data_IF_999366126075
#
_entry.id   IF_999366126075
#
_cell.length_a   1.000
_cell.length_b   1.000
_cell.length_c   1.000
_cell.angle_alpha   90.00
_cell.angle_beta   90.00
_cell.angle_gamma   90.00
#
_symmetry.space_group_name_H-M   'P 1'
#
loop_
_entity.id
_entity.type
_entity.pdbx_description
1 polymer ?
#
# COMPACT_ATOMS: atom_id res chain seq x y z
N UNK A 1 -45.43 16.73 -33.35
CA UNK A 1 -45.28 15.58 -33.50
C UNK A 1 -43.96 14.97 -33.94
N UNK A 2 -44.01 15.07 -35.45
CA UNK A 2 -42.58 14.30 -36.14
C UNK A 2 -41.47 14.91 -35.69
N UNK A 3 -41.38 16.59 -35.92
CA UNK A 3 -40.05 17.51 -35.34
C UNK A 3 -39.92 17.11 -33.92
N UNK A 4 -40.51 17.31 -33.34
CA UNK A 4 -40.33 16.79 -31.80
C UNK A 4 -39.46 15.51 -31.20
N UNK A 5 -40.32 14.22 -32.58
CA UNK A 5 -39.69 12.96 -32.74
C UNK A 5 -38.33 12.99 -32.90
N UNK A 6 -37.60 13.97 -33.71
CA UNK A 6 -36.30 14.27 -34.60
C UNK A 6 -35.77 14.70 -33.47
N UNK A 7 -36.14 15.61 -32.94
CA UNK A 7 -35.14 16.51 -31.75
C UNK A 7 -35.12 15.96 -30.70
N UNK A 8 -36.08 14.66 -29.98
CA UNK A 8 -35.54 13.55 -28.94
C UNK A 8 -34.37 12.38 -29.42
N UNK A 9 -34.69 12.13 -30.79
CA UNK A 9 -33.47 11.18 -31.43
C UNK A 9 -32.47 11.53 -31.47
N UNK A 10 -32.11 13.01 -31.81
CA UNK A 10 -31.03 14.08 -31.96
C UNK A 10 -30.57 14.00 -30.50
N UNK A 11 -31.34 14.37 -29.87
CA UNK A 11 -30.87 14.46 -28.60
C UNK A 11 -30.67 13.48 -27.33
N UNK A 12 -30.93 12.08 -27.48
CA UNK A 12 -30.66 10.94 -27.70
C UNK A 12 -29.38 10.76 -28.20
N UNK A 13 -28.91 10.95 -29.16
CA UNK A 13 -27.42 10.47 -29.75
C UNK A 13 -26.69 11.41 -29.31
N UNK A 14 -26.86 12.50 -28.85
CA UNK A 14 -26.27 13.58 -28.04
C UNK A 14 -25.49 13.03 -26.78
N UNK A 15 -26.69 12.45 -26.22
CA UNK A 15 -26.26 12.27 -24.87
C UNK A 15 -25.43 10.71 -24.57
N UNK A 16 -25.81 9.90 -25.99
CA UNK A 16 -25.34 8.83 -25.64
C UNK A 16 -23.45 8.87 -26.08
N UNK A 17 -23.40 10.10 -27.13
CA UNK A 17 -21.90 10.63 -27.23
C UNK A 17 -21.35 10.97 -26.00
N UNK A 18 -22.19 12.10 -25.42
CA UNK A 18 -21.60 12.50 -24.06
C UNK A 18 -21.18 11.75 -22.95
N UNK A 19 -22.06 10.60 -22.87
CA UNK A 19 -21.93 9.33 -21.91
C UNK A 19 -21.03 8.51 -22.57
N UNK A 20 -20.21 8.31 -23.79
CA UNK A 20 -19.01 7.77 -24.25
C UNK A 20 -18.24 8.36 -23.74
N UNK A 21 -18.15 9.98 -23.92
CA UNK A 21 -17.00 10.23 -24.04
C UNK A 21 -16.78 10.77 -22.37
N UNK A 22 -17.71 10.69 -21.61
CA UNK A 22 -17.47 10.78 -20.17
C UNK A 22 -16.75 9.44 -19.17
N UNK A 23 -16.99 8.29 -19.99
CA UNK A 23 -16.74 7.28 -19.52
C UNK A 23 -15.59 6.96 -20.11
N UNK A 24 -15.11 7.60 -21.31
CA UNK A 24 -13.41 7.35 -21.60
C UNK A 24 -12.93 8.31 -20.95
N UNK A 25 -13.42 9.86 -20.97
CA UNK A 25 -12.57 10.87 -19.99
C UNK A 25 -12.25 10.04 -18.48
N UNK A 26 -13.45 9.97 -17.85
CA UNK A 26 -13.48 8.85 -16.63
C UNK A 26 -11.87 7.69 -16.29
N UNK A 27 -12.09 7.02 -17.58
CA UNK A 27 -11.13 5.94 -17.50
C UNK A 27 -9.56 5.97 -17.55
N UNK A 28 -9.76 7.44 -18.75
CA UNK A 28 -8.46 8.24 -18.34
C UNK A 28 -7.85 8.65 -17.17
N UNK A 29 -8.98 9.42 -16.59
CA UNK A 29 -8.60 9.98 -15.35
C UNK A 29 -8.06 8.84 -13.86
N UNK A 30 -8.70 7.66 -14.31
CA UNK A 30 -8.40 6.30 -13.45
C UNK A 30 -6.99 6.01 -13.58
N UNK A 31 -7.16 5.53 -14.79
CA UNK A 31 -5.68 4.98 -15.43
C UNK A 31 -5.01 5.95 -15.12
N UNK A 32 -4.44 7.37 -15.30
CA UNK A 32 -3.67 8.19 -14.85
C UNK A 32 -3.00 8.36 -13.21
N UNK A 33 -4.11 7.96 -12.38
CA UNK A 33 -3.94 8.02 -11.12
C UNK A 33 -3.15 6.95 -10.52
N UNK A 34 -3.72 5.44 -11.07
CA UNK A 34 -3.11 4.35 -11.41
C UNK A 34 -1.64 4.39 -11.80
N UNK A 35 -1.69 4.95 -12.90
CA UNK A 35 -0.11 5.10 -13.74
C UNK A 35 0.76 5.86 -12.49
N UNK A 36 0.28 7.18 -12.35
CA UNK A 36 1.12 7.90 -11.10
C UNK A 36 1.63 7.16 -9.95
N UNK A 37 0.69 6.00 -9.16
CA UNK A 37 1.20 5.23 -8.55
C UNK A 37 1.74 4.29 -8.07
N UNK A 38 1.84 3.54 -10.07
CA UNK A 38 2.45 2.48 -10.69
C UNK A 38 4.18 3.41 -10.84
N UNK A 39 3.91 4.55 -11.42
CA UNK A 39 5.50 5.15 -11.30
C UNK A 39 6.15 5.41 -10.30
N UNK A 40 5.64 5.63 -8.97
CA UNK A 40 5.89 6.16 -8.33
C UNK A 40 6.26 4.88 -7.04
N UNK A 41 5.96 3.89 -7.32
CA UNK A 41 6.00 2.59 -6.90
C UNK A 41 7.08 1.70 -7.75
N UNK A 42 7.61 2.15 -9.30
CA UNK A 42 8.63 1.47 -10.15
C UNK A 42 9.54 2.65 -9.73
N UNK A 43 9.40 3.52 -9.76
CA UNK A 43 10.83 4.47 -9.04
C UNK A 43 11.30 4.34 -7.31
N UNK A 44 10.78 3.41 -6.54
CA UNK A 44 10.87 2.91 -5.43
C UNK A 44 11.83 1.69 -5.43
N UNK A 45 10.83 1.25 -6.79
CA UNK A 45 11.71 -0.78 -6.76
C UNK A 45 13.35 -0.34 -7.31
N UNK A 46 13.34 0.69 -8.64
CA UNK A 46 14.47 0.60 -9.00
C UNK A 46 15.31 1.29 -8.25
N UNK A 47 15.45 2.37 -7.06
CA UNK A 47 16.23 2.75 -6.25
C UNK A 47 16.70 1.55 -5.29
N UNK A 48 15.83 0.98 -4.66
CA UNK A 48 16.14 -0.19 -3.76
C UNK A 48 17.00 -1.40 -5.08
N UNK A 49 16.39 -1.75 -6.04
CA UNK A 49 17.23 -3.12 -6.75
C UNK A 49 18.75 -2.08 -7.31
N UNK A 50 18.74 -0.45 -7.52
CA UNK A 50 20.25 0.18 -7.11
C UNK A 50 21.11 -0.12 -6.26
N UNK A 51 20.50 -0.18 -5.37
CA UNK A 51 20.87 -0.22 -3.87
C UNK A 51 21.46 -1.75 -3.44
N UNK A 52 20.23 -2.80 -3.98
CA UNK A 52 20.90 -3.59 -3.73
C UNK A 52 22.16 -4.39 -4.72
N UNK A 53 22.20 -3.82 -5.71
CA UNK A 53 23.41 -4.18 -6.87
C UNK A 53 24.59 -3.50 -5.78
N UNK A 54 24.30 -2.34 -5.50
CA UNK A 54 25.41 -1.65 -4.95
C UNK A 54 26.23 -2.27 -3.51
N UNK A 55 25.40 -3.52 -2.78
CA UNK A 55 25.28 -3.97 -1.67
C UNK A 55 25.90 -5.30 -2.27
N UNK A 56 25.91 -6.03 -3.44
CA UNK A 56 26.18 -6.98 -3.83
C UNK A 56 27.07 -7.33 -4.09
N UNK A 57 27.99 -5.75 -5.16
CA UNK A 57 29.68 -5.53 -5.41
C UNK A 57 29.62 -5.46 -3.92
N UNK A 58 29.59 -4.57 -2.77
CA UNK A 58 30.21 -4.48 -1.61
C UNK A 58 30.69 -5.87 -1.23
N UNK A 59 29.71 -6.71 -1.49
CA UNK A 59 29.76 -8.31 -0.80
C UNK A 59 30.45 -8.85 -1.77
N UNK A 60 30.36 -9.09 -2.84
CA UNK A 60 31.69 -9.73 -3.47
C UNK A 60 32.84 -9.77 -3.47
N UNK A 61 33.17 -8.14 -3.09
CA UNK A 61 34.56 -7.38 -3.09
C UNK A 61 35.27 -7.57 -2.10
N UNK A 62 34.25 -7.99 -0.82
CA UNK A 62 33.94 -8.46 0.61
C UNK A 62 35.09 -9.62 0.62
N UNK A 63 34.00 -10.57 -0.38
CA UNK A 63 34.72 -12.54 -0.75
C UNK A 63 35.93 -12.45 -1.35
N UNK A 64 35.65 -11.49 -2.06
CA UNK A 64 37.26 -11.48 -3.44
C UNK A 64 38.28 -10.87 -2.05
N UNK A 65 38.55 -10.47 -1.32
CA UNK A 65 39.15 -9.91 -0.54
C UNK A 65 39.64 -10.76 0.62
N UNK A 66 38.26 -11.83 1.42
CA UNK A 66 38.32 -12.79 2.00
C UNK A 66 38.81 -13.85 1.60
N UNK A 67 39.25 -14.46 0.37
CA UNK A 67 39.80 -15.34 -0.20
C UNK A 67 41.29 -15.61 -0.76
N UNK A 68 41.73 -13.59 -0.73
CA UNK A 68 42.84 -13.32 -1.16
C UNK A 68 43.64 -13.90 0.53
N UNK A 69 43.05 -13.00 1.45
CA UNK A 69 43.62 -13.26 2.76
C UNK A 69 43.57 -14.83 2.91
N UNK A 70 42.59 -15.90 2.69
CA UNK A 70 42.74 -16.89 2.94
C UNK A 70 43.71 -17.85 2.29
N UNK A 71 44.02 -17.32 0.57
CA UNK A 71 44.63 -17.84 0.30
C UNK A 71 46.44 -17.75 0.83
N UNK A 72 46.78 -16.43 1.07
CA UNK A 72 48.00 -15.86 1.42
C UNK A 72 48.28 -16.09 3.00
N UNK A 73 47.03 -16.78 3.91
CA UNK A 73 47.12 -17.62 5.02
C UNK A 73 47.51 -18.57 4.72
N UNK A 74 46.98 -19.70 3.86
CA UNK A 74 47.50 -20.77 3.53
C UNK A 74 48.48 -20.99 3.06
N UNK A 75 49.01 -20.12 1.84
CA UNK A 75 50.46 -19.67 1.26
C UNK A 75 51.74 -19.32 2.61
N UNK A 76 51.45 -18.74 3.78
CA UNK A 76 51.99 -18.56 4.91
C UNK A 76 52.57 -19.83 5.37
N UNK A 77 51.16 -20.82 5.72
CA UNK A 77 51.38 -21.85 6.29
C UNK A 77 51.97 -22.90 5.55
N UNK A 78 52.27 -23.17 4.23
CA UNK A 78 52.95 -23.90 3.63
C UNK A 78 54.07 -23.56 3.05
N UNK A 79 55.02 -22.01 3.72
CA UNK A 79 55.73 -21.14 3.36
C UNK A 79 56.97 -22.16 4.58
N UNK A 80 57.63 -23.19 4.14
CA UNK A 80 59.16 -23.06 5.35
C UNK A 80 59.81 -21.66 4.58
N UNK A 81 59.64 -20.53 4.87
CA UNK A 81 60.48 -19.65 4.90
C UNK A 81 60.54 -18.53 4.01
N UNK A 82 60.01 -19.08 2.40
CA UNK A 82 59.85 -17.66 1.89
C UNK A 82 58.98 -16.67 1.83
N UNK A 83 59.10 -16.18 2.64
CA UNK A 83 58.04 -14.81 2.55
C UNK A 83 58.41 -13.49 1.99
N UNK A 84 57.95 -13.04 0.83
CA UNK A 84 58.44 -12.03 -0.03
C UNK A 84 57.29 -11.07 -0.06
N UNK A 85 56.33 -10.98 0.10
CA UNK A 85 55.15 -10.30 -0.38
C UNK A 85 54.00 -9.18 1.19
N UNK A 86 54.97 -9.24 2.19
CA UNK A 86 54.65 -8.27 2.91
C UNK A 86 55.85 -7.25 3.22
N UNK A 87 55.77 -6.03 3.56
CA UNK A 87 56.63 -5.06 4.43
C UNK A 87 57.07 -5.24 5.65
N UNK A 88 56.43 -6.46 6.27
CA UNK A 88 56.42 -6.96 7.73
C UNK A 88 57.21 -8.19 7.55
N UNK A 89 57.41 -8.81 6.40
CA UNK A 89 57.96 -9.97 5.92
C UNK A 89 59.01 -10.04 5.55
N UNK A 90 59.09 -9.29 4.93
CA UNK A 90 60.80 -8.56 4.41
C UNK A 90 61.63 -8.51 5.74
N UNK A 91 60.90 -8.65 6.78
CA UNK A 91 61.87 -8.34 8.09
C UNK A 91 62.39 -10.22 8.44
N UNK A 92 61.54 -10.89 8.05
CA UNK A 92 61.84 -12.27 8.10
C UNK A 92 62.64 -13.14 7.45
N UNK A 93 63.15 -12.23 6.06
CA UNK A 93 64.67 -12.67 5.30
C UNK A 93 65.67 -12.14 5.52
N UNK A 94 65.60 -11.01 6.56
CA UNK A 94 66.79 -10.83 6.96
C UNK A 94 67.30 -11.20 8.20
N UNK A 95 68.87 -11.09 7.56
CA UNK A 95 69.51 -12.19 8.32
C UNK A 95 70.44 -12.33 9.72
N UNK A 96 69.86 -10.92 9.94
CA UNK A 96 70.53 -10.36 11.30
C UNK A 96 69.23 -10.30 12.23
N UNK A 97 68.16 -10.78 12.39
CA UNK A 97 67.22 -11.07 13.49
C UNK A 97 67.63 -12.09 13.86
N UNK A 98 66.97 -12.45 15.28
CA UNK A 98 67.09 -13.16 16.20
C UNK A 98 65.64 -14.10 16.06
N UNK A 99 65.80 -15.51 16.42
CA UNK A 99 64.41 -16.38 16.51
C UNK A 99 63.46 -15.64 16.96
N UNK A 100 63.71 -14.95 17.93
CA UNK A 100 62.55 -14.25 18.79
C UNK A 100 62.36 -13.00 18.28
N UNK A 101 62.57 -12.06 17.86
CA UNK A 101 61.94 -11.35 16.57
C UNK A 101 61.92 -12.10 15.20
N UNK A 102 62.17 -12.84 14.93
CA UNK A 102 61.09 -13.38 13.57
C UNK A 102 59.66 -13.58 14.21
N UNK A 103 59.57 -14.96 15.54
CA UNK A 103 58.38 -14.87 15.85
C UNK A 103 57.56 -14.08 16.28
N UNK A 104 58.03 -12.76 17.03
CA UNK A 104 57.22 -11.72 17.04
C UNK A 104 56.65 -11.25 15.51
N UNK A 105 57.50 -11.14 15.06
CA UNK A 105 56.80 -10.64 13.22
C UNK A 105 55.84 -11.10 13.18
N UNK A 106 55.75 -12.96 13.06
CA UNK A 106 55.02 -13.59 12.49
C UNK A 106 53.78 -13.67 13.48
N UNK A 107 53.97 -13.65 14.65
CA UNK A 107 52.91 -13.40 15.83
C UNK A 107 52.03 -12.16 15.45
N UNK A 108 52.76 -10.88 15.38
CA UNK A 108 52.09 -9.78 14.92
C UNK A 108 51.21 -8.90 13.47
N UNK A 109 51.72 -10.14 12.86
CA UNK A 109 50.99 -10.64 11.57
C UNK A 109 49.93 -11.15 11.08
N UNK A 110 50.13 -12.43 11.64
CA UNK A 110 49.02 -13.33 12.27
C UNK A 110 47.53 -12.78 12.95
N UNK A 111 48.14 -12.10 13.83
CA UNK A 111 46.97 -10.81 14.73
C UNK A 111 46.72 -9.94 14.09
N UNK A 112 47.25 -9.25 12.71
CA UNK A 112 46.81 -8.23 11.60
C UNK A 112 45.92 -9.06 11.00
N UNK A 113 46.35 -10.07 10.38
CA UNK A 113 45.37 -11.20 9.51
C UNK A 113 43.82 -11.62 10.28
N UNK A 114 44.45 -12.01 11.23
CA UNK A 114 42.93 -12.19 12.44
C UNK A 114 42.12 -11.09 12.67
N UNK A 115 42.27 -9.58 12.59
CA UNK A 115 41.99 -8.56 12.72
C UNK A 115 41.12 -8.39 11.37
N UNK A 116 41.89 -8.56 10.58
CA UNK A 116 41.09 -8.07 8.99
C UNK A 116 40.26 -9.00 8.99
N UNK A 117 40.16 -10.51 9.06
CA UNK A 117 39.37 -11.39 8.92
C UNK A 117 38.34 -10.96 9.73
N UNK A 118 37.92 -11.05 10.51
CA UNK A 118 36.72 -10.72 12.24
C UNK A 118 35.90 -9.33 11.43
N UNK A 119 37.21 -8.49 11.11
CA UNK A 119 36.44 -7.39 10.70
C UNK A 119 35.56 -7.22 9.13
N UNK A 120 36.34 -8.51 8.50
CA UNK A 120 35.48 -8.69 6.81
C UNK A 120 34.46 -9.47 7.71
N UNK A 121 34.39 -10.25 8.15
CA UNK A 121 33.14 -11.34 8.83
C UNK A 121 32.41 -10.64 9.41
N UNK A 122 32.67 -9.34 10.03
CA UNK A 122 31.42 -8.86 11.11
C UNK A 122 30.31 -7.69 9.68
N UNK A 123 31.64 -6.94 8.76
CA UNK A 123 30.74 -6.66 7.49
C UNK A 123 30.02 -7.20 6.15
N UNK A 124 30.43 -8.37 6.19
CA UNK A 124 30.14 -9.42 5.87
C UNK A 124 27.96 -9.51 6.26
N UNK A 125 28.51 -10.01 7.54
CA UNK A 125 27.54 -10.19 8.37
C UNK A 125 26.55 -9.40 8.68
N UNK A 126 27.05 -7.61 8.21
CA UNK A 126 25.80 -6.36 8.38
C UNK A 126 25.34 -6.35 6.71
N UNK A 127 26.13 -6.47 5.90
CA UNK A 127 25.57 -6.22 4.85
C UNK A 127 24.42 -7.99 4.45
N UNK A 128 24.20 -8.59 5.03
CA UNK A 128 23.94 -10.26 4.40
C UNK A 128 22.52 -9.47 5.01
N UNK A 129 22.49 -8.46 6.29
CA UNK A 129 21.46 -8.26 7.00
C UNK A 129 20.44 -7.66 6.11
N UNK A 130 21.08 -6.09 5.64
CA UNK A 130 20.55 -5.42 5.08
C UNK A 130 20.05 -5.66 3.55
N UNK A 131 20.73 -6.45 3.20
CA UNK A 131 20.01 -7.48 2.05
C UNK A 131 18.88 -8.12 1.82
N UNK A 132 18.95 -8.81 2.87
CA UNK A 132 17.53 -9.39 3.62
C UNK A 132 16.38 -8.34 3.62
N UNK A 133 17.18 -6.96 4.16
CA UNK A 133 16.31 -5.71 4.95
C UNK A 133 15.26 -5.77 3.25
N UNK A 134 16.10 -5.47 2.52
CA UNK A 134 16.10 -4.34 1.14
C UNK A 134 15.06 -5.48 0.20
N UNK A 135 15.28 -6.51 0.34
CA UNK A 135 14.91 -7.33 -0.27
C UNK A 135 13.28 -7.71 0.23
N UNK A 136 13.36 -7.92 1.82
CA UNK A 136 11.78 -7.79 1.94
C UNK A 136 11.05 -6.65 1.62
N UNK A 137 11.61 -5.39 1.76
CA UNK A 137 11.04 -3.71 0.71
C UNK A 137 10.56 -4.29 -0.36
N UNK A 138 11.90 -4.32 -1.01
CA UNK A 138 11.60 -5.01 -2.60
C UNK A 138 10.42 -5.75 -2.79
N UNK A 139 9.60 -6.74 -2.11
CA UNK A 139 8.97 -7.78 -2.01
C UNK A 139 7.35 -7.21 -1.71
N UNK A 140 7.65 -6.40 -1.19
CA UNK A 140 6.23 -5.37 -0.32
C UNK A 140 6.10 -4.38 -1.27
N UNK A 141 6.73 -4.14 -1.98
CA UNK A 141 6.62 -2.87 -3.47
C UNK A 141 6.44 -3.90 -4.45
N UNK A 142 6.62 -4.72 -4.73
CA UNK A 142 6.33 -5.70 -5.97
C UNK A 142 4.80 -6.09 -6.29
N UNK A 143 4.15 -6.30 -4.45
CA UNK A 143 2.67 -6.73 -4.12
C UNK A 143 2.08 -5.63 -4.84
N UNK A 144 2.42 -3.80 -3.79
CA UNK A 144 1.83 -2.94 -4.49
C UNK A 144 1.46 -2.82 -6.05
N UNK A 145 2.51 -2.85 -6.39
CA UNK A 145 2.43 -2.74 -8.07
C UNK A 145 1.39 -4.10 -8.47
N UNK A 146 1.68 -4.60 -8.58
CA UNK A 146 0.89 -6.21 -8.73
C UNK A 146 -0.53 -5.71 -8.44
N UNK A 147 -1.00 -5.50 -7.25
CA UNK A 147 -2.11 -4.86 -6.89
C UNK A 147 -2.83 -3.77 -7.53
N UNK A 148 -1.56 -2.75 -7.95
CA UNK A 148 -1.90 -1.37 -8.44
C UNK A 148 -2.51 -1.97 -9.88
N UNK A 149 -1.53 -2.93 -11.04
CA UNK A 149 -1.89 -3.34 -12.48
C UNK A 149 -3.03 -4.31 -12.44
N UNK A 150 -3.37 -4.56 -11.29
CA UNK A 150 -4.85 -5.36 -11.26
C UNK A 150 -5.85 -4.50 -11.00
N UNK A 151 -5.58 -2.94 -10.79
CA UNK A 151 -6.74 -2.12 -10.33
C UNK A 151 -7.51 -2.61 -8.78
N UNK A 152 -6.88 -3.42 -7.97
CA UNK A 152 -6.77 -3.45 -6.79
C UNK A 152 -6.23 -3.02 -5.82
N UNK A 153 -7.20 -2.36 -4.78
CA UNK A 153 -6.91 -1.41 -3.47
C UNK A 153 -5.82 -2.45 -2.72
N UNK A 154 -5.01 -2.21 -2.13
CA UNK A 154 -4.07 -2.81 -0.81
C UNK A 154 -5.33 -2.59 0.27
N UNK A 155 -5.72 -3.42 0.13
CA UNK A 155 -6.36 -4.02 1.34
C UNK A 155 -6.05 -5.17 2.86
N UNK A 156 -4.38 -4.80 2.76
CA UNK A 156 -3.74 -5.69 3.63
C UNK A 156 -3.80 -5.44 5.09
N UNK A 157 -4.51 -4.25 5.35
CA UNK A 157 -4.79 -3.93 6.49
C UNK A 157 -5.70 -4.24 7.42
N UNK A 158 -6.69 -4.68 6.18
CA UNK A 158 -8.11 -4.67 6.56
C UNK A 158 -8.39 -6.55 5.74
N UNK A 159 -7.50 -7.56 6.31
CA UNK A 159 -7.61 -8.92 6.26
C UNK A 159 -9.06 -9.51 6.53
N UNK A 160 -9.32 -9.39 8.12
CA UNK A 160 -10.67 -9.81 8.30
C UNK A 160 -11.77 -9.82 7.52
N UNK A 161 -12.39 -8.01 6.99
CA UNK A 161 -13.00 -7.94 5.90
C UNK A 161 -13.09 -8.61 4.34
N UNK A 162 -11.71 -9.11 3.77
CA UNK A 162 -11.19 -9.41 2.90
C UNK A 162 -11.67 -11.09 3.41
N UNK A 163 -11.59 -11.81 4.04
CA UNK A 163 -11.61 -13.12 4.60
C UNK A 163 -13.24 -13.28 4.34
N UNK A 164 -13.54 -12.64 5.30
CA UNK A 164 -15.62 -12.54 5.77
C UNK A 164 -15.91 -12.61 4.17
N UNK A 165 -15.52 -11.60 2.95
CA UNK A 165 -16.22 -11.10 1.59
C UNK A 165 -15.88 -12.15 1.02
N UNK A 166 -14.70 -13.44 1.03
CA UNK A 166 -14.38 -14.85 0.01
C UNK A 166 -15.64 -15.66 0.60
N UNK A 167 -15.56 -15.56 2.06
CA UNK A 167 -16.51 -16.98 2.48
C UNK A 167 -17.97 -16.46 2.08
N UNK A 168 -18.45 -14.77 2.62
CA UNK A 168 -20.04 -14.67 1.93
C UNK A 168 -19.88 -15.02 0.07
N UNK A 169 -18.74 -14.71 -0.70
CA UNK A 169 -18.99 -15.34 -2.11
C UNK A 169 -19.17 -16.35 -2.63
N UNK A 170 -18.31 -17.14 -1.52
CA UNK A 170 -18.31 -18.69 -1.90
C UNK A 170 -19.73 -19.24 -1.62
N UNK A 171 -20.14 -18.72 -0.53
CA UNK A 171 -21.37 -18.92 -0.13
C UNK A 171 -22.79 -18.48 -1.34
N UNK A 172 -22.68 -17.48 -1.39
CA UNK A 172 -23.64 -16.88 -2.55
C UNK A 172 -23.56 -17.93 -3.66
N UNK A 173 -22.33 -18.16 -4.29
CA UNK A 173 -21.74 -19.10 -5.55
C UNK A 173 -22.80 -20.13 -5.10
N UNK A 174 -22.34 -20.92 -4.32
CA UNK A 174 -23.17 -22.17 -3.59
C UNK A 174 -24.93 -22.41 -3.81
N UNK A 175 -25.33 -21.08 -3.38
CA UNK A 175 -26.38 -20.97 -3.35
C UNK A 175 -27.27 -20.74 -4.55
N UNK A 176 -26.36 -20.28 -5.73
CA UNK A 176 -26.69 -19.77 -7.24
C UNK A 176 -27.10 -18.59 -7.20
N UNK A 177 -26.42 -17.50 -6.29
CA UNK A 177 -26.82 -15.78 -6.18
C UNK A 177 -25.71 -15.58 -7.03
N UNK A 178 -26.07 -14.86 -8.25
CA UNK A 178 -24.71 -14.31 -9.19
C UNK A 178 -24.67 -12.98 -8.77
N UNK A 179 -24.13 -12.51 -7.58
CA UNK A 179 -23.78 -11.24 -6.45
C UNK A 179 -22.52 -11.98 -5.63
N UNK A 180 -21.98 -10.71 -5.85
CA UNK A 180 -20.77 -10.95 -5.33
C UNK A 180 -20.95 -9.44 -4.25
N UNK A 181 -20.52 -9.83 -3.02
CA UNK A 181 -19.94 -8.99 -1.65
C UNK A 181 -18.91 -8.30 -1.45
N UNK A 182 -18.76 -7.01 -1.67
CA UNK A 182 -17.57 -6.06 -1.69
C UNK A 182 -17.54 -4.55 -0.50
N UNK A 183 -16.41 -4.36 0.05
CA UNK A 183 -16.79 -3.32 0.36
C UNK A 183 -17.22 -2.20 0.25
N UNK A 184 -17.85 -1.30 0.84
CA UNK A 184 -18.69 0.20 0.30
C UNK A 184 -17.50 0.85 -0.85
N UNK A 185 -16.78 0.71 -0.35
CA UNK A 185 -14.98 1.67 -1.02
C UNK A 185 -15.01 1.55 -2.75
N UNK A 186 -15.01 0.23 -2.73
CA UNK A 186 -15.20 -0.40 -4.08
C UNK A 186 -16.17 -0.04 -5.04
N UNK A 187 -16.94 0.67 -4.10
CA UNK A 187 -18.60 1.48 -5.35
C UNK A 187 -18.30 2.48 -5.70
N UNK A 188 -17.13 3.22 -4.70
CA UNK A 188 -17.12 4.45 -5.60
C UNK A 188 -16.22 4.38 -6.54
N UNK A 189 -16.60 5.24 -7.83
CA UNK A 189 -16.17 4.99 -8.90
C UNK A 189 -15.40 6.26 -9.21
N UNK A 190 -14.97 7.46 -8.66
CA UNK A 190 -15.07 9.03 -8.65
C UNK A 190 -15.49 9.62 -7.23
N UNK A 191 -13.81 10.16 -7.59
CA UNK A 191 -14.07 11.68 -6.02
C UNK A 191 -14.06 13.24 -7.02
N UNK A 192 -15.22 13.68 -6.96
CA UNK A 192 -15.34 15.05 -8.28
C UNK A 192 -14.48 16.17 -7.65
N UNK A 193 -14.39 15.84 -6.59
CA UNK A 193 -13.02 16.94 -6.09
C UNK A 193 -11.64 16.96 -4.75
N UNK A 194 -10.70 16.47 -5.46
CA UNK A 194 -9.72 15.41 -4.57
C UNK A 194 -9.44 16.62 -3.36
N UNK A 195 -9.96 17.62 -3.09
CA UNK A 195 -9.65 18.30 -1.93
C UNK A 195 -10.42 17.70 -0.76
N UNK A 196 -11.54 17.23 -1.44
CA UNK A 196 -12.81 16.54 -0.45
C UNK A 196 -11.80 15.07 -0.22
N UNK A 197 -10.81 14.25 -0.74
CA UNK A 197 -10.50 13.02 -0.31
C UNK A 197 -10.67 12.75 1.26
N UNK A 198 -9.55 13.62 1.59
CA UNK A 198 -9.06 13.72 3.11
C UNK A 198 -10.45 13.44 4.54
N UNK A 199 -11.27 14.72 3.81
CA UNK A 199 -11.81 14.69 4.66
C UNK A 199 -12.83 13.57 4.91
N UNK A 200 -13.27 13.19 3.87
CA UNK A 200 -14.12 11.90 3.47
C UNK A 200 -14.00 10.78 4.22
N UNK A 201 -12.86 10.53 4.09
CA UNK A 201 -12.01 9.38 4.14
C UNK A 201 -12.14 9.36 5.67
N UNK A 202 -11.68 10.34 6.50
CA UNK A 202 -11.62 10.34 7.99
C UNK A 202 -12.73 10.62 8.70
N UNK A 203 -13.34 10.98 7.94
CA UNK A 203 -14.70 11.11 8.54
C UNK A 203 -15.51 9.58 8.71
N UNK A 204 -15.49 8.74 7.03
CA UNK A 204 -15.93 7.50 7.15
C UNK A 204 -15.23 6.17 7.84
N UNK A 205 -13.80 6.82 8.07
CA UNK A 205 -12.67 5.68 8.73
C UNK A 205 -13.03 4.40 8.87
N UNK A 206 -13.56 3.25 9.52
CA UNK A 206 -13.66 2.56 9.37
C UNK A 206 -14.97 2.21 8.53
N UNK A 207 -15.79 3.18 8.50
CA UNK A 207 -17.21 2.11 7.81
C UNK A 207 -16.86 2.58 6.12
N UNK A 208 -15.85 2.90 5.76
CA UNK A 208 -15.80 3.07 4.11
C UNK A 208 -15.13 1.22 4.27
N UNK A 209 -14.65 0.53 4.65
CA UNK A 209 -14.53 -0.75 4.78
C UNK A 209 -15.72 -1.70 5.00
N UNK A 210 -16.64 -1.33 5.45
CA UNK A 210 -17.87 -1.97 5.25
C UNK A 210 -18.82 -3.01 4.35
N UNK A 211 -18.82 -4.02 4.58
CA UNK A 211 -19.19 -4.79 3.41
C UNK A 211 -20.96 -5.02 3.10
N UNK A 212 -21.03 -4.58 2.20
CA UNK A 212 -21.78 -4.29 1.02
C UNK A 212 -22.33 -5.74 0.41
N UNK A 213 -23.50 -5.69 0.34
CA UNK A 213 -23.88 -6.84 -0.46
C UNK A 213 -25.41 -6.50 -0.78
N UNK A 214 -26.53 -7.08 -1.76
CA UNK A 214 -28.03 -6.76 -2.27
C UNK A 214 -28.51 -7.17 -1.13
N UNK A 215 -30.03 -6.42 -0.96
CA UNK A 215 -31.04 -6.73 0.16
C UNK A 215 -31.19 -7.87 0.09
N UNK A 216 -31.36 -9.08 -1.52
CA UNK A 216 -31.48 -10.66 -1.75
C UNK A 216 -30.58 -10.95 -1.06
N UNK A 217 -28.93 -10.85 -1.13
CA UNK A 217 -28.18 -11.97 -0.61
C UNK A 217 -27.92 -11.38 0.94
N UNK A 218 -28.21 -10.39 1.76
CA UNK A 218 -27.85 -9.95 2.98
C UNK A 218 -28.52 -11.03 4.06
N UNK A 219 -29.95 -12.30 4.07
CA UNK A 219 -29.68 -13.14 4.94
C UNK A 219 -28.76 -14.26 5.08
N UNK A 220 -28.21 -14.62 3.60
CA UNK A 220 -26.97 -15.53 3.28
C UNK A 220 -25.57 -14.91 3.93
N UNK A 221 -25.65 -14.16 3.80
CA UNK A 221 -24.52 -12.80 4.58
C UNK A 221 -24.22 -12.66 5.99
N UNK A 222 -25.52 -12.38 5.94
CA UNK A 222 -25.33 -12.45 7.70
C UNK A 222 -25.34 -13.51 7.91
N UNK A 223 -25.95 -14.56 7.64
CA UNK A 223 -25.83 -16.34 8.38
C UNK A 223 -24.22 -16.61 8.07
N UNK A 224 -23.72 -16.16 7.26
CA UNK A 224 -22.24 -16.49 6.79
C UNK A 224 -21.67 -15.53 8.03
N UNK A 225 -21.57 -14.76 8.64
CA UNK A 225 -21.14 -13.33 9.63
C UNK A 225 -21.46 -14.11 10.56
N UNK A 226 -22.69 -15.04 10.74
CA UNK A 226 -22.71 -15.88 12.51
C UNK A 226 -21.83 -16.28 12.74
N UNK A 227 -21.61 -17.35 11.58
CA UNK A 227 -20.83 -18.83 11.94
C UNK A 227 -19.34 -18.53 11.64
N UNK A 228 -18.66 -17.12 11.18
CA UNK A 228 -17.20 -16.81 10.96
C UNK A 228 -16.59 -16.78 11.77
N UNK A 229 -17.05 -16.04 12.83
CA UNK A 229 -16.23 -15.91 14.35
C UNK A 229 -15.76 -14.38 14.09
N UNK A 230 -15.82 -13.34 12.93
CA UNK A 230 -15.43 -12.47 12.83
C UNK A 230 -16.34 -11.34 13.40
N UNK A 231 -15.81 -10.64 14.50
CA UNK A 231 -16.25 -10.04 15.26
C UNK A 231 -16.39 -8.62 15.37
N UNK A 232 -15.24 -7.94 14.49
CA UNK A 232 -15.28 -6.47 14.51
C UNK A 232 -15.49 -6.04 12.57
N UNK A 233 -16.22 -6.94 11.77
CA UNK A 233 -16.30 -6.87 10.79
C UNK A 233 -17.74 -6.09 10.52
N UNK A 234 -18.02 -4.96 9.65
CA UNK A 234 -19.40 -4.48 9.42
C UNK A 234 -19.47 -4.82 8.39
N UNK A 235 -20.81 -5.80 8.35
CA UNK A 235 -21.65 -6.17 7.69
C UNK A 235 -23.14 -5.12 7.27
N UNK A 236 -23.44 -4.49 6.47
CA UNK A 236 -24.18 -3.07 6.69
C UNK A 236 -25.75 -4.32 6.42
N UNK A 237 -26.85 -3.85 6.86
CA UNK A 237 -28.03 -4.49 6.75
C UNK A 237 -28.53 -3.87 5.91
N UNK A 238 -28.78 -4.13 4.34
CA UNK A 238 -29.00 -3.50 3.31
C UNK A 238 -30.01 -3.99 3.12
N UNK A 239 -30.99 -4.61 3.86
CA UNK A 239 -32.61 -4.59 3.58
C UNK A 239 -33.22 -3.62 4.28
N UNK A 240 -32.54 -3.20 5.28
CA UNK A 240 -33.30 -2.09 6.44
C UNK A 240 -32.83 -1.01 5.82
N UNK A 241 -31.71 -1.08 5.17
CA UNK A 241 -31.20 0.41 4.30
C UNK A 241 -32.12 0.63 3.38
N UNK A 242 -32.52 -0.46 2.68
CA UNK A 242 -33.28 -0.18 1.06
C UNK A 242 -34.65 0.71 1.63
N UNK A 243 -35.28 0.41 2.91
CA UNK A 243 -36.67 0.57 3.17
C UNK A 243 -36.74 2.14 3.99
N UNK A 244 -35.06 2.02 4.44
CA UNK A 244 -35.19 3.53 4.76
C UNK A 244 -35.33 4.66 4.14
N UNK A 245 -35.86 5.88 4.26
CA UNK A 245 -35.72 7.13 3.73
C UNK A 245 -34.86 8.20 3.93
N UNK A 246 -33.89 8.12 3.19
CA UNK A 246 -32.71 8.72 3.54
C UNK A 246 -32.47 10.36 3.32
N UNK A 247 -32.34 11.12 4.06
CA UNK A 247 -32.39 12.97 3.92
C UNK A 247 -31.03 13.15 3.31
N UNK A 248 -31.28 13.72 2.20
CA UNK A 248 -30.00 13.57 1.28
C UNK A 248 -29.98 15.42 0.80
N UNK A 249 -29.13 16.29 1.35
CA UNK A 249 -29.38 17.90 1.10
C UNK A 249 -28.31 18.15 0.17
N UNK A 250 -28.84 19.09 -1.16
CA UNK A 250 -28.66 19.00 -2.03
C UNK A 250 -27.30 19.78 -2.07
N UNK A 251 -26.67 20.04 -1.06
CA UNK A 251 -24.98 20.97 -1.17
C UNK A 251 -24.28 19.65 -0.22
N UNK A 252 -24.96 18.89 0.19
CA UNK A 252 -24.44 17.51 1.17
C UNK A 252 -23.09 16.90 0.19
N UNK A 253 -22.05 16.36 1.49
CA UNK A 253 -20.81 16.10 0.94
C UNK A 253 -20.61 14.69 0.30
N UNK A 254 -21.93 13.92 0.12
CA UNK A 254 -22.15 12.77 -0.53
C UNK A 254 -22.30 13.38 -2.17
N UNK A 255 -22.58 14.68 -2.57
CA UNK A 255 -22.45 14.79 -4.05
C UNK A 255 -21.49 14.59 -4.26
N UNK A 256 -19.94 14.71 -3.35
CA UNK A 256 -18.60 14.77 -4.07
C UNK A 256 -18.12 13.24 -4.75
N UNK A 257 -19.18 12.41 -4.18
CA UNK A 257 -18.83 10.83 -4.08
C UNK A 257 -19.42 10.38 -5.76
N UNK A 258 -19.17 9.80 -6.52
CA UNK A 258 -19.63 9.16 -7.92
C UNK A 258 -20.19 7.57 -7.86
N UNK A 259 -21.16 7.47 -7.46
CA UNK A 259 -21.51 5.95 -6.78
C UNK A 259 -22.59 5.21 -7.99
N UNK A 260 -22.54 4.27 -8.52
CA UNK A 260 -23.31 3.77 -9.76
C UNK A 260 -24.45 2.74 -9.11
N UNK A 261 -23.70 1.91 -7.88
CA UNK A 261 -24.64 0.89 -7.23
C UNK A 261 -25.57 1.52 -5.96
N UNK A 262 -27.09 1.35 -6.29
CA UNK A 262 -28.12 2.01 -5.79
C UNK A 262 -27.99 1.60 -4.29
N UNK A 263 -27.31 0.41 -3.73
CA UNK A 263 -27.19 0.20 -2.46
C UNK A 263 -26.15 0.56 -1.56
N UNK A 264 -24.94 0.96 -2.56
CA UNK A 264 -23.94 1.46 -2.11
C UNK A 264 -24.35 3.30 -1.81
N UNK A 265 -25.23 3.72 -2.95
CA UNK A 265 -25.69 5.23 -3.18
C UNK A 265 -26.14 5.50 -2.05
N UNK A 266 -27.07 4.46 -0.86
CA UNK A 266 -27.72 4.50 -0.19
C UNK A 266 -27.39 4.81 1.31
N UNK A 267 -26.44 3.95 1.20
CA UNK A 267 -25.09 3.43 2.32
C UNK A 267 -24.20 4.85 2.58
N UNK A 268 -24.03 5.30 1.47
CA UNK A 268 -22.94 6.79 1.94
C UNK A 268 -23.85 8.09 1.88
N UNK A 269 -25.23 8.06 1.16
CA UNK A 269 -26.37 8.63 1.41
C UNK A 269 -26.48 8.51 3.45
N UNK A 270 -26.73 7.66 3.50
CA UNK A 270 -26.87 7.48 5.34
C UNK A 270 -25.87 8.21 6.08
N UNK A 271 -24.53 8.17 5.53
CA UNK A 271 -23.31 8.70 6.47
C UNK A 271 -23.32 10.64 5.89
N UNK A 272 -23.22 10.86 4.27
CA UNK A 272 -22.72 12.03 4.30
C UNK A 272 -24.14 12.89 3.78
N UNK A 273 -25.30 12.42 3.47
CA UNK A 273 -26.28 13.09 2.74
C UNK A 273 -26.83 14.18 3.76
N UNK A 274 -26.60 14.24 5.36
CA UNK A 274 -26.67 15.04 5.83
C UNK A 274 -26.18 16.41 6.38
N UNK A 275 -24.90 16.25 5.54
CA UNK A 275 -23.52 16.96 5.82
C UNK A 275 -23.33 17.76 4.96
N UNK A 276 -23.75 19.43 4.78
CA UNK A 276 -23.54 20.14 4.32
C UNK A 276 -21.93 20.40 4.04
N UNK A 277 -21.46 20.49 2.79
CA UNK A 277 -20.27 20.85 2.30
C UNK A 277 -20.23 22.36 1.61
N UNK A 278 -19.61 23.24 3.07
CA UNK A 278 -18.90 24.35 3.60
C UNK A 278 -17.85 24.77 3.43
N UNK A 279 -17.22 25.81 3.26
CA UNK A 279 -16.33 26.31 3.91
C UNK A 279 -15.69 26.40 4.97
N UNK A 280 -14.59 26.63 5.03
CA UNK A 280 -13.97 26.38 6.95
C UNK A 280 -14.68 27.29 7.86
N UNK A 281 -14.84 28.93 7.67
CA UNK A 281 -15.61 29.90 7.93
C UNK A 281 -16.95 29.52 8.51
N UNK A 282 -17.59 28.77 7.72
CA UNK A 282 -18.96 28.61 7.50
C UNK A 282 -19.72 27.41 8.42
N UNK A 283 -19.01 26.31 8.65
CA UNK A 283 -18.91 25.13 9.11
C UNK A 283 -19.71 25.34 10.70
N UNK A 284 -19.62 26.55 11.76
CA UNK A 284 -20.66 27.02 12.61
C UNK A 284 -21.39 26.98 12.59
N UNK A 285 -22.18 28.19 11.21
CA UNK A 285 -23.54 28.00 11.05
C UNK A 285 -24.60 26.92 10.56
N UNK A 286 -24.11 25.77 10.69
CA UNK A 286 -24.84 24.92 10.66
C UNK A 286 -25.04 23.54 11.43
N UNK A 287 -26.19 22.77 11.75
CA UNK A 287 -26.29 22.02 12.58
C UNK A 287 -25.43 20.82 12.22
N UNK A 288 -25.33 20.05 11.26
CA UNK A 288 -24.15 19.40 10.70
C UNK A 288 -23.90 19.66 9.55
N UNK A 289 -22.37 20.37 9.36
CA UNK A 289 -21.41 20.67 7.91
C UNK A 289 -20.04 20.10 8.38
N UNK A 290 -19.56 19.94 7.17
CA UNK A 290 -17.76 19.41 6.82
C UNK A 290 -17.13 20.38 6.31
N UNK A 291 -15.79 20.99 5.92
CA UNK A 291 -15.49 21.88 5.76
C UNK A 291 -14.27 20.32 4.91
N UNK A 292 -13.57 20.82 3.47
CA UNK A 292 -12.44 20.38 3.07
C UNK A 292 -10.71 20.10 3.97
N UNK A 293 -11.33 20.74 4.69
CA UNK A 293 -9.68 20.55 5.56
C UNK A 293 -10.02 19.86 6.88
N UNK A 294 -11.43 19.19 6.81
CA UNK A 294 -11.66 18.60 7.88
C UNK A 294 -12.83 18.58 9.15
N UNK A 295 -12.61 19.95 9.26
CA UNK A 295 -13.71 20.97 10.47
C UNK A 295 -14.70 20.51 10.45
N UNK A 296 -15.59 19.67 11.40
CA UNK A 296 -16.88 18.81 11.77
C UNK A 296 -17.52 19.89 12.52
N UNK A 297 -18.61 20.24 11.92
CA UNK A 297 -19.70 20.67 13.34
C UNK A 297 -20.90 19.69 13.04
N UNK A 298 -21.08 19.17 14.18
CA UNK A 298 -22.36 18.34 14.46
C UNK A 298 -22.26 17.82 16.09
N UNK A 299 -23.78 17.49 16.10
CA UNK A 299 -24.54 17.46 17.53
C UNK A 299 -23.77 18.65 18.76
N UNK A 300 -24.04 20.07 18.01
CA UNK A 300 -23.90 21.47 18.73
C UNK A 300 -21.83 21.26 18.72
N UNK A 301 -21.61 20.26 18.40
CA UNK A 301 -19.78 20.07 18.61
C UNK A 301 -19.06 20.50 17.57
N UNK A 302 -18.18 21.48 17.31
CA UNK A 302 -17.01 21.61 16.26
C UNK A 302 -15.98 20.55 16.60
N UNK A 303 -15.11 20.14 15.57
CA UNK A 303 -13.88 19.14 15.86
C UNK A 303 -13.19 19.21 14.43
N UNK A 304 -11.88 18.70 14.72
CA UNK A 304 -11.26 18.95 13.33
C UNK A 304 -11.28 17.61 13.20
N UNK A 305 -11.31 16.29 12.12
CA UNK A 305 -11.42 15.26 11.74
C UNK A 305 -9.92 14.61 12.20
N UNK A 306 -9.11 13.73 12.23
CA UNK A 306 -7.74 13.32 12.64
C UNK A 306 -7.64 13.13 10.89
N UNK A 307 -7.31 13.83 10.26
CA UNK A 307 -7.09 13.10 8.77
C UNK A 307 -5.36 12.36 8.50
N UNK A 308 -4.47 12.54 9.74
CA UNK A 308 -3.23 12.12 9.48
C UNK A 308 -3.11 10.56 10.05
N UNK A 309 -4.79 10.20 10.50
CA UNK A 309 -4.87 8.72 10.73
C UNK A 309 -5.02 7.80 9.25
N UNK A 310 -5.02 8.55 8.39
CA UNK A 310 -5.73 7.85 7.04
C UNK A 310 -4.37 6.65 6.38
N UNK A 311 -4.43 5.18 6.84
CA UNK A 311 -3.37 4.68 6.53
C UNK A 311 -3.64 4.16 5.21
N UNK A 312 -4.67 3.86 4.57
CA UNK A 312 -4.53 4.19 2.84
C UNK A 312 -5.61 4.89 2.57
N UNK A 313 -6.05 4.94 1.45
CA UNK A 313 -6.60 5.84 0.09
C UNK A 313 -7.28 4.39 -0.24
N UNK A 314 -8.60 4.62 0.24
CA UNK A 314 -9.53 3.31 -1.11
C UNK A 314 -10.72 4.04 -1.98
N UNK A 315 -10.97 5.52 -1.32
CA UNK A 315 -11.99 6.18 -2.51
C UNK A 315 -11.51 7.07 -3.48
#
# INVERSE_FOLDING_TARGET
VETQIKTIKELSTEIDALDRYYMEAKAALRELNVSKAIDNSRQQITAFEKQLEKRKSEREELEQFRKRLLHVAEELNKMECEVSHFETLGKLTAVDLSNSEKQEAIDALRAEIRKKRDSIVRSRAYLDRELKEVQLERSEQSKIVENCDRNKADYSHVQEQTQLIREINKELKKQGIDEEARMACEYVSELKDEAWRDAIEAFLAVHRYAILVSPQAFDVANQVMDCSGHRYVELVNTKRLAERKIKCEEDSVYHYLQIQNETAAKYFQFWLGAIHAVELDEVTKYDNAMSKEGKLGRNMAVTYINTKKIKSYCL
#
